data_IF_225025802061
#
_entry.id   IF_225025802061
#
_cell.length_a   1.000
_cell.length_b   1.000
_cell.length_c   1.000
_cell.angle_alpha   90.00
_cell.angle_beta   90.00
_cell.angle_gamma   90.00
#
_symmetry.space_group_name_H-M   'P 1'
#
loop_
_entity.id
_entity.type
_entity.pdbx_description
1 polymer ?
#
# COMPACT_ATOMS: atom_id res chain seq x y z
N UNK A 1 5.66 47.37 19.73
CA UNK A 1 4.16 46.17 19.68
C UNK A 1 4.32 45.22 18.45
N UNK A 2 4.88 44.19 18.45
CA UNK A 2 5.22 42.80 18.31
C UNK A 2 4.01 42.23 17.63
N UNK A 3 3.82 42.27 16.20
CA UNK A 3 2.69 41.59 15.50
C UNK A 3 3.40 40.26 15.27
N UNK A 4 3.11 39.41 16.20
CA UNK A 4 3.14 37.91 15.98
C UNK A 4 2.04 37.23 15.51
N UNK A 5 1.82 37.62 14.09
CA UNK A 5 0.58 36.89 13.79
C UNK A 5 1.50 35.43 13.57
N UNK A 6 0.74 34.43 13.97
CA UNK A 6 0.86 32.93 14.50
C UNK A 6 0.28 32.72 13.19
N UNK A 7 0.96 32.83 11.87
CA UNK A 7 0.25 32.14 10.95
C UNK A 7 0.52 30.52 10.85
N UNK A 8 -0.40 29.99 11.56
CA UNK A 8 -1.00 28.28 11.39
C UNK A 8 -1.67 28.73 10.15
N UNK A 9 -0.97 27.66 9.28
CA UNK A 9 -1.23 27.60 7.99
C UNK A 9 -2.33 26.87 7.50
N UNK A 10 -3.31 27.34 7.76
CA UNK A 10 -4.76 26.56 7.47
C UNK A 10 -4.81 26.22 6.15
N UNK A 11 -4.46 25.07 5.63
CA UNK A 11 -5.06 24.17 4.32
C UNK A 11 -6.11 25.31 3.82
N UNK A 12 -6.40 25.65 2.97
CA UNK A 12 -7.59 26.42 2.37
C UNK A 12 -8.17 25.15 2.41
N UNK A 13 -10.01 25.29 2.95
CA UNK A 13 -10.34 24.10 2.94
C UNK A 13 -10.98 23.60 1.48
N UNK A 14 -10.55 24.56 0.41
CA UNK A 14 -11.24 24.25 -0.84
C UNK A 14 -9.79 22.85 -1.37
N UNK A 15 -8.64 23.17 -0.99
CA UNK A 15 -7.32 22.38 -1.22
C UNK A 15 -7.92 20.81 -0.54
N UNK A 16 -8.20 21.01 0.61
CA UNK A 16 -8.36 19.63 1.10
C UNK A 16 -9.37 19.12 0.45
N UNK A 17 -10.46 19.71 -0.38
CA UNK A 17 -11.56 19.08 -0.89
C UNK A 17 -11.02 19.02 -2.34
N UNK A 18 -10.57 19.51 -2.73
CA UNK A 18 -10.07 19.35 -4.12
C UNK A 18 -9.54 18.11 -4.09
N UNK A 19 -8.29 17.97 -2.80
CA UNK A 19 -7.26 16.43 -2.39
C UNK A 19 -8.43 15.30 -2.38
N UNK A 20 -9.49 15.41 -1.78
CA UNK A 20 -10.35 14.37 -1.33
C UNK A 20 -11.10 13.71 -2.44
N UNK A 21 -11.79 15.03 -3.28
CA UNK A 21 -12.91 14.55 -4.38
C UNK A 21 -11.34 14.07 -5.89
N UNK A 22 -10.40 14.68 -5.85
CA UNK A 22 -9.47 13.77 -6.47
C UNK A 22 -9.59 12.44 -5.95
N UNK A 23 -9.00 11.85 -5.27
CA UNK A 23 -8.84 10.60 -4.86
C UNK A 23 -10.17 9.92 -4.34
N UNK A 24 -11.05 10.28 -4.14
CA UNK A 24 -12.78 9.74 -4.77
C UNK A 24 -12.87 9.32 -6.05
N UNK A 25 -12.37 10.15 -7.00
CA UNK A 25 -12.66 10.45 -8.61
C UNK A 25 -11.97 8.64 -8.77
N UNK A 26 -10.84 8.85 -8.47
CA UNK A 26 -10.01 7.81 -8.85
C UNK A 26 -10.04 6.15 -8.33
N UNK A 27 -10.33 6.20 -6.90
CA UNK A 27 -10.96 4.86 -6.27
C UNK A 27 -12.03 4.63 -7.53
N UNK A 28 -12.94 5.63 -7.67
CA UNK A 28 -14.65 5.00 -8.52
C UNK A 28 -13.91 4.45 -9.71
N UNK A 29 -13.37 4.81 -10.19
CA UNK A 29 -12.79 4.66 -11.63
C UNK A 29 -11.96 3.09 -11.56
N UNK A 30 -11.62 2.64 -10.50
CA UNK A 30 -11.03 1.62 -10.04
C UNK A 30 -11.89 0.61 -9.68
N UNK A 31 -12.69 0.82 -8.98
CA UNK A 31 -14.09 0.19 -8.75
C UNK A 31 -15.41 -0.31 -10.24
N UNK A 32 -15.03 1.04 -11.38
CA UNK A 32 -16.10 0.35 -12.13
C UNK A 32 -15.15 0.05 -13.19
N UNK A 33 -14.09 -0.83 -12.96
CA UNK A 33 -13.07 -1.34 -13.86
C UNK A 33 -12.14 -1.48 -14.91
N UNK A 34 -12.26 0.32 -14.90
CA UNK A 34 -11.32 0.63 -15.51
C UNK A 34 -9.97 1.20 -15.04
N UNK A 35 -9.00 -0.08 -14.98
CA UNK A 35 -7.37 0.50 -14.26
C UNK A 35 -6.71 0.81 -15.10
N UNK A 36 -6.18 1.50 -16.14
CA UNK A 36 -5.32 1.48 -16.71
C UNK A 36 -4.06 1.87 -15.77
N UNK A 37 -2.91 1.40 -16.13
CA UNK A 37 -1.84 1.95 -14.75
C UNK A 37 -1.46 3.12 -14.27
N UNK A 38 -1.71 4.43 -15.45
CA UNK A 38 -2.03 5.78 -15.15
C UNK A 38 -3.31 5.84 -14.23
N UNK A 39 -4.27 5.19 -13.93
CA UNK A 39 -4.97 5.40 -13.13
C UNK A 39 -4.69 5.30 -11.71
N UNK A 40 -4.17 3.87 -10.88
CA UNK A 40 -3.57 3.21 -9.99
C UNK A 40 -2.54 4.47 -10.04
N UNK A 41 -1.69 4.35 -10.56
CA UNK A 41 -0.45 6.16 -10.48
C UNK A 41 -1.36 7.05 -9.77
N UNK A 42 -2.42 7.65 -10.91
CA UNK A 42 -2.67 9.20 -10.36
C UNK A 42 -3.53 8.64 -8.92
N UNK A 43 -3.90 7.02 -8.15
CA UNK A 43 -4.71 7.08 -7.45
C UNK A 43 -3.83 7.10 -6.03
N UNK A 44 -2.76 6.64 -6.27
CA UNK A 44 -1.29 6.37 -5.23
C UNK A 44 -1.36 7.49 -4.87
N UNK A 45 -0.66 8.35 -5.94
CA UNK A 45 -0.12 10.01 -6.05
C UNK A 45 -1.21 10.58 -5.35
N UNK A 46 -2.66 10.69 -5.52
CA UNK A 46 -3.51 11.61 -5.19
C UNK A 46 -3.77 10.42 -3.38
N UNK A 47 -3.55 9.65 -3.04
CA UNK A 47 -3.62 9.42 -1.88
C UNK A 47 -2.60 9.87 -0.72
N UNK A 48 -1.42 9.45 -1.27
CA UNK A 48 -0.14 10.70 -1.02
C UNK A 48 0.02 11.71 -0.66
N UNK A 49 -0.66 12.72 -1.45
CA UNK A 49 -1.09 14.44 -1.27
C UNK A 49 -1.72 14.20 -0.08
N UNK A 50 -2.62 13.73 0.15
CA UNK A 50 -3.96 14.07 0.69
C UNK A 50 -3.80 13.65 2.22
N UNK A 51 -2.52 12.09 2.45
CA UNK A 51 -1.53 11.97 3.54
C UNK A 51 -1.26 13.13 3.93
N UNK A 52 -0.51 13.17 2.92
CA UNK A 52 0.83 14.60 3.46
C UNK A 52 -0.18 15.95 4.03
N UNK A 53 -1.25 16.49 3.55
CA UNK A 53 -1.64 17.20 3.83
C UNK A 53 -2.51 17.30 5.39
N UNK A 54 -2.73 16.03 5.64
CA UNK A 54 -3.34 15.67 6.73
C UNK A 54 -2.55 15.68 8.03
N UNK A 55 -1.36 14.91 7.39
CA UNK A 55 -0.26 14.76 8.89
C UNK A 55 0.22 16.12 9.34
N UNK A 56 -0.42 17.27 8.41
CA UNK A 56 0.15 18.45 9.26
C UNK A 56 -0.72 19.20 10.54
N UNK A 57 -2.06 17.91 10.74
CA UNK A 57 -3.14 18.75 11.75
C UNK A 57 -3.67 17.63 12.89
N UNK A 58 -2.48 16.39 12.52
CA UNK A 58 -2.47 15.06 13.65
C UNK A 58 -4.16 14.98 13.22
N UNK A 59 -4.24 13.39 12.23
CA UNK A 59 -4.87 13.14 11.98
C UNK A 59 -5.34 12.21 13.28
N UNK A 60 -6.48 11.89 13.07
CA UNK A 60 -7.19 10.96 14.30
C UNK A 60 -7.30 9.47 13.59
N UNK A 61 -7.49 8.87 14.94
CA UNK A 61 -7.32 7.38 14.64
C UNK A 61 -8.38 6.51 13.34
N UNK A 62 -9.69 7.20 13.20
CA UNK A 62 -10.69 6.77 12.33
C UNK A 62 -10.28 7.18 10.90
N UNK A 63 -9.54 8.69 10.65
CA UNK A 63 -9.43 9.00 9.51
C UNK A 63 -7.96 8.43 8.70
N UNK A 64 -7.05 7.98 9.77
CA UNK A 64 -5.78 7.42 9.62
C UNK A 64 -6.15 6.22 9.00
N UNK A 65 -7.01 5.02 9.50
CA UNK A 65 -7.67 3.77 9.22
C UNK A 65 -8.46 4.06 8.13
N UNK A 66 -8.91 4.66 7.42
CA UNK A 66 -9.51 5.30 6.17
C UNK A 66 -8.78 5.55 5.19
N UNK A 67 -7.73 6.09 5.38
CA UNK A 67 -6.23 6.51 4.35
C UNK A 67 -6.22 5.03 4.06
N UNK A 68 -5.80 3.98 5.13
CA UNK A 68 -5.03 2.90 5.03
C UNK A 68 -5.84 1.74 4.56
N UNK A 69 -7.22 1.49 4.79
CA UNK A 69 -7.85 1.36 3.66
C UNK A 69 -8.08 1.31 2.29
N UNK A 70 -7.77 2.52 1.88
CA UNK A 70 -7.63 2.86 0.73
C UNK A 70 -6.69 2.39 0.19
N UNK A 71 -5.38 2.82 0.76
CA UNK A 71 -4.37 2.46 -0.05
C UNK A 71 -4.10 0.97 -0.37
N UNK A 72 -4.80 0.09 1.02
CA UNK A 72 -4.71 -1.24 0.48
C UNK A 72 -5.56 -1.47 -0.32
N UNK A 73 -6.43 -0.79 -0.64
CA UNK A 73 -7.99 -1.45 -2.07
C UNK A 73 -6.73 -0.40 -3.30
N UNK A 74 -6.11 0.33 -3.50
CA UNK A 74 -5.20 0.71 -4.75
C UNK A 74 -4.32 -0.26 -5.06
N UNK A 75 -3.54 -0.64 -4.05
CA UNK A 75 -2.68 -1.74 -3.67
C UNK A 75 -2.86 -3.12 -4.28
N UNK A 76 -3.87 -3.62 -3.67
CA UNK A 76 -5.20 -5.02 -4.88
C UNK A 76 -5.11 -4.88 -5.55
N UNK A 77 -5.91 -4.15 -6.18
CA UNK A 77 -5.55 -3.73 -7.79
C UNK A 77 -4.84 -3.09 -8.34
N UNK A 78 -3.53 -2.63 -7.74
CA UNK A 78 -1.99 -3.17 -8.70
C UNK A 78 -1.75 -4.44 -8.91
N UNK A 79 -2.01 -5.10 -7.41
CA UNK A 79 -1.68 -6.35 -7.77
C UNK A 79 -2.46 -7.46 -8.74
N UNK A 80 -3.69 -7.00 -8.86
CA UNK A 80 -4.22 -7.58 -10.02
C UNK A 80 -4.06 -7.23 -11.66
N UNK A 81 -3.70 -5.82 -11.61
CA UNK A 81 -3.57 -5.46 -12.33
C UNK A 81 -1.83 -5.96 -13.35
N UNK A 82 -1.05 -6.26 -12.17
CA UNK A 82 0.04 -7.08 -12.09
C UNK A 82 0.23 -8.41 -12.93
N UNK A 83 -0.76 -8.89 -12.52
CA UNK A 83 -1.03 -10.31 -12.84
C UNK A 83 -1.35 -10.55 -13.88
N UNK A 84 -2.02 -9.87 -14.39
CA UNK A 84 -2.73 -9.92 -16.00
C UNK A 84 -1.66 -9.08 -17.03
N UNK A 85 -1.19 -7.62 -16.69
CA UNK A 85 -0.44 -6.65 -17.97
C UNK A 85 1.23 -7.41 -17.04
N UNK A 86 1.42 -8.33 -16.56
CA UNK A 86 3.05 -8.36 -16.34
C UNK A 86 3.58 -8.61 -17.71
N UNK A 87 3.02 -9.51 -18.24
CA UNK A 87 3.74 -10.09 -19.84
C UNK A 87 3.95 -9.26 -20.65
N UNK A 88 3.13 -7.86 -20.39
CA UNK A 88 3.62 -7.10 -21.39
C UNK A 88 4.17 -5.85 -21.29
N UNK A 89 4.84 -6.03 -19.57
CA UNK A 89 5.34 -4.82 -19.07
C UNK A 89 7.00 -5.43 -19.36
N UNK A 90 7.89 -4.08 -19.98
CA UNK A 90 9.19 -4.59 -19.54
C UNK A 90 9.94 -4.11 -17.99
N UNK A 91 11.04 -5.23 -18.38
CA UNK A 91 11.91 -5.26 -16.91
C UNK A 91 12.02 -3.90 -15.84
N UNK A 92 12.06 -2.98 -16.83
CA UNK A 92 11.78 -0.98 -16.02
C UNK A 92 10.37 -0.70 -15.29
N UNK A 93 9.80 -0.98 -16.58
CA UNK A 93 8.58 -1.21 -16.11
C UNK A 93 8.09 -1.89 -14.51
N UNK A 94 8.09 -3.01 -14.76
CA UNK A 94 7.65 -3.63 -13.53
C UNK A 94 8.79 -3.14 -12.45
N UNK A 95 9.53 -3.42 -12.20
CA UNK A 95 10.68 -2.72 -11.29
C UNK A 95 9.94 -1.14 -10.56
N UNK A 96 9.95 -0.47 -11.65
CA UNK A 96 8.87 0.80 -11.36
C UNK A 96 7.58 0.45 -10.52
N UNK A 97 7.04 -0.18 -11.19
CA UNK A 97 5.98 -0.14 -10.61
C UNK A 97 5.78 -1.09 -9.49
N UNK A 98 6.53 -2.31 -9.44
CA UNK A 98 6.78 -2.83 -7.82
C UNK A 98 7.23 -2.26 -6.54
N UNK A 99 8.11 -0.83 -7.33
CA UNK A 99 8.42 -0.40 -6.67
C UNK A 99 7.73 0.65 -5.59
N UNK A 100 6.57 1.04 -6.43
CA UNK A 100 5.44 2.04 -5.96
C UNK A 100 4.48 1.01 -5.28
N UNK A 101 3.91 0.15 -5.93
CA UNK A 101 2.79 -0.51 -4.79
C UNK A 101 3.03 -1.52 -3.59
N UNK A 102 4.97 -2.29 -3.88
CA UNK A 102 5.38 -2.88 -2.92
C UNK A 102 5.34 -2.36 -1.87
N UNK A 103 5.49 -0.42 -1.55
CA UNK A 103 5.50 -0.26 -0.31
C UNK A 103 4.97 -0.96 0.87
N UNK A 104 3.67 -0.86 0.80
CA UNK A 104 3.02 -1.61 1.80
C UNK A 104 3.88 -2.64 2.53
N UNK A 105 4.44 -3.64 1.93
CA UNK A 105 5.22 -4.62 2.65
C UNK A 105 6.43 -4.23 3.50
N UNK A 106 6.77 -3.24 3.24
CA UNK A 106 8.05 -2.26 3.80
C UNK A 106 7.05 -2.02 5.21
N UNK A 107 5.97 -1.76 5.53
CA UNK A 107 5.40 -1.86 6.92
C UNK A 107 6.35 -3.03 7.98
N UNK A 108 6.11 -4.07 7.22
CA UNK A 108 6.74 -5.07 8.17
C UNK A 108 8.01 -5.47 8.67
N UNK A 109 8.57 -5.11 9.75
CA UNK A 109 9.37 -4.93 10.84
C UNK A 109 10.59 -6.17 10.00
N UNK A 110 11.80 -6.03 9.07
CA UNK A 110 12.60 -6.89 9.21
C UNK A 110 12.72 -7.33 7.56
N UNK A 111 11.55 -6.66 6.82
CA UNK A 111 10.89 -6.26 5.33
C UNK A 111 11.72 -5.55 4.88
N UNK A 112 12.86 -5.67 3.99
CA UNK A 112 13.58 -4.76 2.94
C UNK A 112 13.14 -4.64 1.78
N UNK A 113 13.19 -3.95 0.48
CA UNK A 113 12.85 -3.44 -0.91
C UNK A 113 12.84 -4.54 -1.51
N UNK A 114 14.21 -5.47 -1.50
CA UNK A 114 14.10 -6.66 -2.16
C UNK A 114 13.39 -7.71 -1.94
N UNK A 115 13.08 -8.16 -0.73
CA UNK A 115 12.19 -9.14 -0.19
C UNK A 115 10.60 -8.54 -0.32
N UNK A 116 10.03 -7.74 -0.09
CA UNK A 116 8.82 -6.76 -0.72
C UNK A 116 8.48 -6.87 -1.95
N UNK A 117 9.70 -6.85 -3.30
CA UNK A 117 9.47 -6.98 -4.26
C UNK A 117 9.26 -8.10 -4.64
N UNK A 118 10.18 -9.18 -4.54
CA UNK A 118 9.40 -11.05 -4.40
C UNK A 118 8.31 -11.35 -4.04
N UNK A 119 7.71 -10.96 -2.46
CA UNK A 119 6.45 -11.18 -2.49
C UNK A 119 5.54 -10.80 -3.44
N UNK A 120 5.62 -9.17 -4.00
CA UNK A 120 4.97 -8.70 -4.72
C UNK A 120 4.96 -9.40 -6.44
N UNK A 121 5.86 -9.79 -6.63
CA UNK A 121 5.73 -10.62 -7.96
C UNK A 121 5.06 -11.98 -8.15
N UNK A 122 5.49 -12.89 -6.48
CA UNK A 122 4.57 -14.07 -6.35
C UNK A 122 2.98 -13.35 -5.84
N UNK A 123 2.56 -12.27 -6.08
CA UNK A 123 0.90 -12.43 -5.54
C UNK A 123 1.01 -11.87 -4.03
N UNK A 124 1.75 -12.26 -3.29
CA UNK A 124 1.44 -11.21 -1.95
C UNK A 124 1.93 -9.24 -1.94
N UNK A 125 0.74 -8.75 -1.98
CA UNK A 125 0.80 -7.26 -1.98
C UNK A 125 0.56 -6.62 -0.90
N UNK A 126 -0.58 -7.22 0.04
CA UNK A 126 -0.28 -6.11 1.58
C UNK A 126 -0.03 -7.54 2.74
N UNK A 127 0.78 -6.76 3.70
CA UNK A 127 0.86 -7.70 5.19
C UNK A 127 -0.05 -8.32 5.76
N UNK A 128 -1.70 -7.91 5.39
CA UNK A 128 -3.01 -8.77 5.87
C UNK A 128 -2.71 -10.39 5.36
N UNK A 129 -2.43 -10.15 3.23
CA UNK A 129 -2.21 -11.30 2.74
C UNK A 129 -1.27 -11.96 2.83
N UNK A 130 -0.18 -11.52 3.50
CA UNK A 130 1.19 -12.36 3.98
C UNK A 130 0.89 -13.05 5.47
N UNK A 131 -0.01 -12.19 6.42
CA UNK A 131 0.14 -12.90 7.33
C UNK A 131 -1.13 -13.61 7.40
N UNK A 132 -2.02 -13.79 6.14
CA UNK A 132 -3.14 -14.85 6.01
C UNK A 132 -2.93 -16.26 4.98
N UNK A 133 -1.71 -16.07 4.69
CA UNK A 133 -1.00 -17.26 4.30
C UNK A 133 -1.07 -18.59 5.26
N UNK A 134 -1.29 -19.98 4.85
CA UNK A 134 -0.81 -20.72 5.60
C UNK A 134 0.83 -21.26 5.94
N UNK A 135 1.21 -21.55 6.69
CA UNK A 135 2.47 -22.21 6.70
C UNK A 135 2.79 -22.88 5.54
N UNK A 136 2.33 -23.70 5.22
CA UNK A 136 2.73 -24.66 4.31
C UNK A 136 2.84 -23.62 2.54
N UNK A 137 2.05 -22.71 2.57
CA UNK A 137 1.64 -21.45 1.49
C UNK A 137 3.30 -21.06 1.16
N UNK A 138 3.80 -20.58 2.71
CA UNK A 138 4.75 -19.43 2.60
C UNK A 138 5.58 -20.61 2.34
N UNK A 139 5.93 -21.66 3.09
CA UNK A 139 7.22 -22.45 2.45
C UNK A 139 7.18 -22.63 1.44
N UNK A 140 6.17 -22.57 0.05
CA UNK A 140 6.25 -23.56 -1.64
C UNK A 140 6.20 -21.67 -1.68
N UNK A 141 6.48 -20.30 -1.25
CA UNK A 141 7.12 -19.49 -2.41
C UNK A 141 8.25 -19.55 -2.94
N UNK A 142 8.33 -19.31 -3.82
CA UNK A 142 9.72 -19.13 -4.82
C UNK A 142 10.75 -18.42 -4.49
N UNK A 143 11.15 -18.70 -3.12
CA UNK A 143 11.92 -17.31 -2.36
C UNK A 143 12.73 -17.64 -1.85
N UNK A 144 14.17 -17.19 -2.16
CA UNK A 144 16.07 -17.53 -1.37
C UNK A 144 15.29 -18.05 -0.29
N UNK A 145 16.14 -19.06 0.34
CA UNK A 145 16.16 -20.12 1.87
C UNK A 145 16.66 -18.72 2.74
N UNK A 146 17.56 -18.19 2.46
CA UNK A 146 17.90 -16.99 3.69
C UNK A 146 16.87 -16.01 3.70
N UNK A 147 15.63 -15.17 2.72
CA UNK A 147 14.68 -15.08 2.21
C UNK A 147 13.52 -15.74 3.42
N UNK A 148 13.11 -17.27 3.45
CA UNK A 148 11.96 -17.55 3.87
C UNK A 148 12.25 -17.99 5.14
N UNK A 149 13.78 -18.30 5.41
CA UNK A 149 14.14 -18.30 6.97
C UNK A 149 13.98 -16.96 7.52
N UNK A 150 13.83 -15.96 7.02
CA UNK A 150 13.49 -14.25 7.83
C UNK A 150 12.02 -14.58 8.18
N UNK A 151 11.10 -14.63 7.11
CA UNK A 151 9.65 -14.66 6.69
C UNK A 151 8.67 -15.64 7.84
N UNK A 152 9.38 -16.70 7.63
CA UNK A 152 8.87 -17.59 8.34
C UNK A 152 8.54 -17.40 10.28
N UNK A 153 9.72 -17.50 10.54
CA UNK A 153 9.09 -16.55 11.95
C UNK A 153 8.73 -15.26 12.41
N UNK A 154 8.87 -14.54 11.16
CA UNK A 154 7.57 -12.88 11.17
C UNK A 154 6.36 -13.39 11.29
N UNK A 155 5.72 -14.81 10.48
CA UNK A 155 4.98 -14.89 10.00
C UNK A 155 3.99 -15.60 11.18
N UNK A 156 4.90 -16.22 11.73
CA UNK A 156 4.58 -17.40 12.99
C UNK A 156 4.53 -16.23 14.04
N UNK A 157 4.64 -15.38 14.70
CA UNK A 157 4.46 -13.56 15.84
C UNK A 157 3.13 -13.54 15.43
N UNK A 158 2.50 -13.16 14.43
CA UNK A 158 1.42 -12.61 13.99
C UNK A 158 0.24 -14.09 13.92
N UNK A 159 0.26 -15.43 13.74
CA UNK A 159 -0.37 -15.97 14.25
C UNK A 159 -1.43 -16.28 15.13
N UNK A 160 -2.76 -16.27 15.00
CA UNK A 160 -3.34 -15.97 16.24
C UNK A 160 -3.62 -17.43 17.10
N UNK A 161 -3.22 -17.38 17.79
CA UNK A 161 -3.50 -18.57 18.97
C UNK A 161 -4.60 -19.27 18.15
N UNK A 162 -4.54 -20.01 17.62
CA UNK A 162 -5.86 -20.85 17.18
C UNK A 162 -5.79 -21.90 18.72
N UNK A 163 -6.94 -20.94 19.63
CA UNK A 163 -7.56 -22.04 20.41
C UNK A 163 -8.41 -22.96 19.80
N UNK A 164 -7.51 -24.09 19.98
CA UNK A 164 -8.61 -25.20 19.90
C UNK A 164 -9.49 -25.35 20.73
N UNK A 165 -11.42 -25.28 20.06
CA UNK A 165 -12.14 -25.64 20.72
C UNK A 165 -12.77 -26.75 20.19
#
# INVERSE_FOLDING_TARGET
>A
MINETNNTAELPAEQLREAVNALMQTVTSLLEGEAPLATLETALHSHDALLDQLAIHSLDASTLAALERIEQFITLHAGNYYQTASAELDNKQKNRFISLFARRLLALDGLGPATAQQLFQLGVYTPEQFFSLAPGELAQLQLPSATLARLIPLHAQHSPLTRDS
#
